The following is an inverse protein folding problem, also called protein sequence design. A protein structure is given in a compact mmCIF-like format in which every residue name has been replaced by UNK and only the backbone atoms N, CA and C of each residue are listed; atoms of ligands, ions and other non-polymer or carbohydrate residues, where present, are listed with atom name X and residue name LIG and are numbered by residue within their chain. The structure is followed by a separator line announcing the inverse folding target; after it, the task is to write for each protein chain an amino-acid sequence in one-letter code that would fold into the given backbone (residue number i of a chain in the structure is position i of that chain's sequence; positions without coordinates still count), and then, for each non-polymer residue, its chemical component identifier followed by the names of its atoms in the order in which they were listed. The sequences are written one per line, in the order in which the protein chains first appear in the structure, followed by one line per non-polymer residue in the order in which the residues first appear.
data_IF_067503534629
#
_entry.id   IF_067503534629
#
_cell.length_a   1.000
_cell.length_b   1.000
_cell.length_c   1.000
_cell.angle_alpha   90.00
_cell.angle_beta   90.00
_cell.angle_gamma   90.00
#
_symmetry.space_group_name_H-M   'P 1'
#
loop_
_entity.id
_entity.type
_entity.pdbx_description
1 polymer ?
#
# COMPACT_ATOMS: atom_id res chain seq x y z
N UNK A 1 5.40 -21.02 -15.49
CA UNK A 1 5.94 -19.93 -15.37
C UNK A 1 6.81 -19.73 -13.60
N UNK A 2 7.29 -19.99 -13.80
CA UNK A 2 7.40 -19.94 -11.84
C UNK A 2 7.56 -18.87 -11.58
N UNK A 3 8.75 -17.39 -12.07
CA UNK A 3 8.51 -16.59 -11.68
C UNK A 3 7.50 -16.10 -11.75
N UNK A 4 6.83 -16.02 -13.00
CA UNK A 4 5.27 -14.77 -13.11
C UNK A 4 4.25 -15.25 -12.06
N UNK A 5 4.16 -16.56 -11.69
CA UNK A 5 3.35 -16.67 -10.57
C UNK A 5 3.91 -16.31 -9.26
N UNK A 6 5.46 -16.34 -8.43
CA UNK A 6 5.90 -15.65 -7.76
C UNK A 6 6.05 -14.17 -7.31
N UNK A 7 5.85 -13.70 -8.69
CA UNK A 7 5.85 -12.31 -9.02
C UNK A 7 4.25 -11.94 -8.49
N UNK A 8 3.48 -12.71 -9.05
CA UNK A 8 1.55 -12.63 -8.63
C UNK A 8 1.68 -12.69 -7.43
N UNK A 9 2.03 -13.72 -6.42
CA UNK A 9 1.92 -13.64 -4.88
C UNK A 9 2.67 -12.29 -4.46
N UNK A 10 3.66 -11.69 -4.64
CA UNK A 10 4.18 -10.82 -4.71
C UNK A 10 3.24 -9.35 -4.38
N UNK A 11 2.68 -9.09 -5.24
CA UNK A 11 2.32 -7.87 -5.98
C UNK A 11 0.79 -8.51 -4.96
N UNK A 12 -0.06 -9.28 -4.93
CA UNK A 12 -1.09 -9.83 -3.68
C UNK A 12 -0.72 -9.51 -2.66
N UNK A 13 0.52 -9.64 -2.08
CA UNK A 13 0.72 -10.05 -0.31
C UNK A 13 1.32 -8.47 -0.04
N UNK A 14 1.82 -7.51 -1.01
CA UNK A 14 2.03 -5.87 -1.14
C UNK A 14 0.42 -5.10 -0.66
N UNK A 15 -0.27 -6.09 -1.61
CA UNK A 15 -1.49 -4.97 -1.67
C UNK A 15 -2.49 -5.36 -0.42
N UNK A 16 -2.71 -6.51 -0.16
CA UNK A 16 -3.26 -6.67 1.11
C UNK A 16 -2.30 -6.24 2.42
N UNK A 17 -1.21 -6.29 2.81
CA UNK A 17 -0.16 -5.56 3.18
C UNK A 17 -0.60 -3.75 3.69
N UNK A 18 -0.64 -3.30 2.02
CA UNK A 18 -0.85 -1.93 2.05
C UNK A 18 -2.63 -1.11 2.54
N UNK A 19 -3.77 -2.11 2.26
CA UNK A 19 -4.76 -2.36 2.34
C UNK A 19 -4.76 -2.50 3.98
N UNK A 20 -4.22 -3.33 4.76
CA UNK A 20 -3.91 -3.50 5.85
C UNK A 20 -3.66 -2.29 6.72
N UNK A 21 -2.38 -1.92 6.00
CA UNK A 21 -2.03 -0.15 6.87
C UNK A 21 -2.86 0.85 6.62
N UNK A 22 -3.62 0.81 5.48
CA UNK A 22 -4.78 1.68 5.24
C UNK A 22 -5.98 1.79 6.16
N UNK A 23 -6.60 0.17 6.71
CA UNK A 23 -7.64 -0.36 7.17
C UNK A 23 -7.00 0.57 8.56
N UNK A 24 -5.70 0.13 9.45
CA UNK A 24 -5.61 0.45 10.56
C UNK A 24 -5.27 1.94 10.78
N UNK A 25 -5.53 2.64 10.07
CA UNK A 25 -5.25 4.10 10.04
C UNK A 25 -6.47 4.17 10.12
N UNK A 26 -7.98 4.29 8.91
CA UNK A 26 -9.01 4.05 9.55
C UNK A 26 -9.69 3.72 11.08
N UNK A 27 -9.10 2.52 11.30
CA UNK A 27 -9.28 2.38 12.62
C UNK A 27 -9.12 3.33 13.75
N UNK A 28 -7.95 3.48 13.49
CA UNK A 28 -7.45 4.57 14.76
C UNK A 28 -8.20 6.15 14.43
N UNK A 29 -8.83 6.40 13.59
CA UNK A 29 -9.28 7.61 13.56
C UNK A 29 -11.15 7.30 13.92
N UNK A 30 -11.00 6.09 13.42
CA UNK A 30 -12.39 5.73 14.43
C UNK A 30 -12.64 5.56 16.02
N UNK A 31 -11.54 5.21 16.20
CA UNK A 31 -11.31 4.68 18.09
C UNK A 31 -11.59 3.45 18.32
N UNK A 32 -11.36 2.86 17.06
CA UNK A 32 -11.74 0.66 16.71
C UNK A 32 -10.14 0.16 16.46
N UNK A 33 -9.01 1.03 17.44
CA UNK A 33 -7.90 0.52 16.18
C UNK A 33 -7.38 -0.86 17.65
N UNK A 34 -7.16 -1.83 16.72
CA UNK A 34 -7.04 -3.16 17.20
C UNK A 34 -5.22 -3.47 17.30
N UNK A 35 -4.34 -2.71 16.98
CA UNK A 35 -3.03 -2.67 17.23
C UNK A 35 -2.24 -3.39 16.26
N UNK A 36 -3.09 -3.45 14.93
CA UNK A 36 -2.51 -4.05 13.43
C UNK A 36 -1.56 -3.15 13.08
N UNK A 37 -1.76 -1.85 12.91
CA UNK A 37 -0.41 -0.90 12.26
C UNK A 37 0.62 -1.21 11.99
N UNK A 38 1.06 -1.25 13.10
CA UNK A 38 2.88 -2.31 13.26
C UNK A 38 3.09 -3.17 12.45
N UNK A 39 2.48 -4.14 12.53
CA UNK A 39 2.53 -5.46 11.41
C UNK A 39 2.39 -5.17 10.25
N UNK A 40 0.86 -4.53 9.62
CA UNK A 40 0.67 -4.24 8.26
C UNK A 40 1.46 -3.43 7.51
N UNK A 41 1.97 -2.26 9.05
CA UNK A 41 3.24 -1.97 8.21
C UNK A 41 4.25 -1.85 7.87
N UNK A 42 4.89 -2.78 8.62
CA UNK A 42 6.54 -3.49 8.35
C UNK A 42 6.18 -4.32 7.87
N UNK A 43 5.24 -5.28 7.06
CA UNK A 43 4.73 -6.04 5.89
C UNK A 43 4.82 -5.57 4.84
N UNK A 44 4.21 -4.60 4.33
CA UNK A 44 4.26 -3.45 3.16
C UNK A 44 5.73 -2.66 3.04
N UNK A 45 6.40 -2.42 3.96
CA UNK A 45 7.81 -2.25 3.80
C UNK A 45 9.04 -3.13 3.17
N UNK A 46 8.57 -4.76 3.82
CA UNK A 46 9.72 -5.90 3.24
C UNK A 46 9.03 -6.03 1.93
N UNK A 47 8.09 -6.53 1.83
CA UNK A 47 7.54 -6.73 0.40
C UNK A 47 7.96 -5.63 -0.41
N UNK A 48 7.63 -4.64 -0.30
CA UNK A 48 8.15 -3.16 -1.25
C UNK A 48 9.90 -3.40 -1.04
N UNK A 49 10.35 -3.29 -0.74
CA UNK A 49 11.76 -3.88 -0.97
C UNK A 49 12.24 -4.98 -2.15
N UNK A 50 10.86 -6.37 -1.71
CA UNK A 50 11.08 -6.91 -2.79
C UNK A 50 10.42 -6.72 -4.43
N UNK A 51 9.55 -5.88 -4.30
CA UNK A 51 9.12 -5.27 -5.52
C UNK A 51 9.99 -4.37 -5.86
N UNK A 52 11.28 -3.58 -5.39
CA UNK A 52 11.72 -2.75 -6.24
C UNK A 52 12.76 -3.75 -7.08
N UNK A 53 13.37 -5.12 -6.62
CA UNK A 53 14.30 -5.86 -7.38
C UNK A 53 13.38 -6.55 -8.32
N UNK A 54 12.35 -6.99 -8.99
CA UNK A 54 11.63 -8.04 -9.74
C UNK A 54 10.37 -6.89 -10.32
N UNK A 55 9.85 -5.63 -10.07
CA UNK A 55 8.86 -5.46 -10.72
C UNK A 55 9.17 -4.56 -12.05
N UNK A 56 8.46 -3.75 -12.62
CA UNK A 56 8.58 -3.16 -13.81
C UNK A 56 9.01 -1.46 -13.22
N UNK A 57 9.35 -0.47 -13.95
CA UNK A 57 9.54 0.70 -13.16
C UNK A 57 8.26 1.32 -12.81
N UNK A 58 7.03 1.32 -13.99
CA UNK A 58 5.52 2.01 -13.28
C UNK A 58 5.11 1.31 -12.25
N UNK A 59 5.13 -0.16 -12.07
CA UNK A 59 4.77 -0.66 -10.64
C UNK A 59 5.50 -0.47 -9.46
N UNK A 60 7.16 0.11 -9.63
CA UNK A 60 7.85 0.14 -8.72
C UNK A 60 7.68 1.73 -8.21
N UNK A 61 7.34 2.63 -9.61
CA UNK A 61 7.04 4.22 -9.13
C UNK A 61 5.45 4.24 -7.96
N UNK A 62 4.84 3.40 -8.64
CA UNK A 62 3.33 3.37 -7.97
C UNK A 62 3.54 2.91 -6.54
N UNK A 63 4.44 1.87 -6.14
CA UNK A 63 4.13 1.63 -4.81
C UNK A 63 4.78 2.06 -3.83
N UNK A 64 6.02 2.98 -4.75
CA UNK A 64 7.05 4.44 -3.71
C UNK A 64 5.78 5.57 -4.07
N UNK A 65 5.00 5.73 -4.37
CA UNK A 65 3.61 6.93 -4.05
C UNK A 65 2.97 6.34 -3.03
N UNK A 66 2.21 5.31 -3.55
CA UNK A 66 1.29 4.61 -2.22
C UNK A 66 2.09 4.61 -1.24
N UNK A 67 3.19 4.10 -0.97
CA UNK A 67 3.81 3.88 0.44
C UNK A 67 3.90 5.49 1.19
N UNK A 68 4.66 6.28 0.22
CA UNK A 68 4.65 7.81 0.91
C UNK A 68 3.40 8.24 0.95
N UNK A 69 2.34 8.62 0.47
CA UNK A 69 0.79 8.85 0.97
C UNK A 69 0.41 7.79 2.55
N UNK A 70 0.43 6.77 2.39
CA UNK A 70 0.60 6.12 3.98
C UNK A 70 1.31 7.03 4.97
N UNK A 71 2.71 6.97 4.71
CA UNK A 71 3.32 7.68 6.06
C UNK A 71 3.10 9.05 6.01
N UNK A 72 2.72 9.78 4.83
CA UNK A 72 2.05 11.34 5.25
C UNK A 72 1.09 11.27 6.06
N UNK A 73 -0.18 10.29 5.77
CA UNK A 73 -1.25 10.11 6.36
C UNK A 73 -1.15 9.89 7.74
N UNK A 74 -0.26 8.77 7.99
CA UNK A 74 -0.04 8.40 9.51
C UNK A 74 0.22 9.50 10.33
N UNK A 75 1.31 10.29 9.99
CA UNK A 75 1.12 11.54 11.25
C UNK A 75 0.31 12.39 11.30
N UNK A 76 -0.81 12.63 11.21
CA UNK A 76 -1.80 13.48 11.04
C UNK A 76 -2.91 12.67 11.85
N UNK A 77 -3.20 11.41 11.58
CA UNK A 77 -4.22 10.38 12.10
C UNK A 77 -3.52 10.08 13.48
N UNK A 78 -2.38 10.00 13.90
CA UNK A 78 -1.47 9.62 14.91
C UNK A 78 -1.64 10.79 16.05
N UNK A 79 -1.57 11.95 15.00
CA UNK A 79 -1.71 13.34 16.15
C UNK A 79 -3.04 13.63 16.75
N UNK A 80 -3.89 12.58 16.17
CA UNK A 80 -5.75 13.67 16.45
C UNK A 80 -5.91 15.01 15.69
N UNK A 81 -5.35 15.29 14.63
CA UNK A 81 -5.74 17.11 13.84
C UNK A 81 -6.78 15.58 12.79
N UNK A 82 -8.12 15.85 13.00
CA UNK A 82 -9.58 15.06 12.51
C UNK A 82 -10.00 16.03 10.96
N UNK A 83 -9.30 17.04 11.04
CA UNK A 83 -9.82 17.71 9.67
C UNK A 83 -9.22 17.45 8.46
N UNK A 84 -8.05 16.98 8.99
CA UNK A 84 -6.94 16.41 7.72
C UNK A 84 -6.96 14.63 7.25
N UNK A 85 -6.94 14.12 8.28
CA UNK A 85 -7.18 12.59 8.03
C UNK A 85 -8.28 12.02 6.89
N UNK A 86 -9.61 12.41 6.85
CA UNK A 86 -10.13 12.03 5.69
C UNK A 86 -9.91 12.48 4.75
N UNK A 87 -9.08 13.51 4.29
CA UNK A 87 -8.41 13.79 2.95
C UNK A 87 -7.17 13.03 2.81
N UNK A 88 -6.55 12.54 3.88
CA UNK A 88 -5.21 12.03 4.25
C UNK A 88 -5.63 10.21 3.35
N UNK A 89 -7.05 9.67 3.82
CA UNK A 89 -7.30 8.57 3.76
C UNK A 89 -7.24 8.69 2.56
N UNK A 90 -8.19 9.31 2.04
CA UNK A 90 -8.94 9.33 0.38
C UNK A 90 -7.75 9.35 -0.42
N UNK A 91 -6.85 10.31 -0.28
CA UNK A 91 -5.55 10.38 -1.02
C UNK A 91 -4.97 8.92 -1.34
N UNK A 92 -4.55 8.48 0.03
CA UNK A 92 -4.16 7.28 0.15
C UNK A 92 -4.87 6.21 -0.79
N UNK A 93 -6.30 5.88 -0.85
CA UNK A 93 -7.05 5.22 -1.60
C UNK A 93 -6.80 5.66 -2.82
N UNK A 94 -6.62 6.44 -3.40
CA UNK A 94 -6.24 7.18 -4.88
C UNK A 94 -4.96 6.62 -5.31
N UNK A 95 -3.56 6.70 -4.77
CA UNK A 95 -2.79 6.51 -4.82
C UNK A 95 -2.38 4.46 -4.48
N UNK A 96 -3.23 3.69 -3.34
CA UNK A 96 -3.40 2.46 -3.61
C UNK A 96 -4.17 1.66 -5.13
N UNK A 97 -5.49 2.14 -5.61
CA UNK A 97 -5.59 2.17 -6.89
C UNK A 97 -5.24 2.45 -7.97
N UNK A 98 -3.93 3.18 -8.07
CA UNK A 98 -3.22 3.27 -8.79
C UNK A 98 -2.06 2.43 -9.09
N UNK A 99 -1.73 2.04 -7.67
CA UNK A 99 -0.39 0.99 -7.44
C UNK A 99 -1.36 -0.78 -8.38
N UNK A 100 -2.44 -0.57 -7.91
CA UNK A 100 -3.45 -1.58 -8.72
C UNK A 100 -3.44 -1.65 -10.07
N UNK A 101 -3.63 -0.95 -11.07
CA UNK A 101 -3.86 -0.78 -12.07
C UNK A 101 -2.15 -0.78 -12.86
N UNK A 102 -1.19 -0.28 -12.28
CA UNK A 102 0.13 -0.64 -12.62
C UNK A 102 0.49 -2.30 -12.46
N UNK A 103 -0.05 -2.92 -11.30
CA UNK A 103 -0.07 -4.20 -11.29
C UNK A 103 -0.58 -4.77 -12.03
N UNK A 104 -2.07 -4.29 -12.44
CA UNK A 104 -3.15 -5.36 -13.43
C UNK A 104 -1.80 -5.40 -14.67
N UNK A 105 -1.87 -4.44 -15.05
CA UNK A 105 -0.71 -3.88 -16.49
C UNK A 105 0.25 -4.45 -16.60
N UNK A 106 1.29 -5.00 -15.31
CA UNK A 106 2.66 -5.40 -15.18
C UNK A 106 2.30 -6.72 -15.53
N UNK A 107 0.89 -7.44 -15.08
CA UNK A 107 0.70 -9.03 -14.94
C UNK A 107 -0.11 -9.53 -16.29
N UNK A 108 -0.17 -8.19 -17.04
CA UNK A 108 -1.05 -8.85 -18.62
C UNK A 108 0.01 -9.22 -19.43
N UNK A 109 -0.99 -10.62 -20.49
CA UNK A 109 -0.05 -11.08 -21.38
C UNK A 109 0.82 -10.01 -22.35
N UNK A 110 1.58 -10.52 -22.72
CA UNK A 110 2.27 -9.16 -24.04
C UNK A 110 1.56 -9.54 -25.72
N UNK A 111 0.72 -8.78 -25.61
CA UNK A 111 0.09 -8.69 -27.26
C UNK A 111 0.89 -9.07 -28.27
#
# INVERSE_FOLDING_TARGET
MRWLDDKRHLYRDLLLAVYGWHDALVAIVRDEADGTLHDARSAAYKLGVEIDLIASEPVRLAAVRMRRKLLTAQGPILHAEPADADAALKDVMAAAEAFEEAVRVDLAPPN
#
